data_IF_951483518553
#
_entry.id   IF_951483518553
#
_cell.length_a   1.000
_cell.length_b   1.000
_cell.length_c   1.000
_cell.angle_alpha   90.00
_cell.angle_beta   90.00
_cell.angle_gamma   90.00
#
_symmetry.space_group_name_H-M   'P 1'
#
loop_
_entity.id
_entity.type
_entity.pdbx_description
1 polymer ?
#
# COMPACT_ATOMS: atom_id res chain seq x y z
N UNK A 1 5.02 -0.29 -6.50
CA UNK A 1 4.08 0.18 -7.10
C UNK A 1 2.77 -0.36 -5.62
N UNK A 2 1.59 0.05 -5.56
CA UNK A 2 0.53 -0.59 -4.99
C UNK A 2 0.87 -1.87 -4.75
N UNK A 3 0.15 -2.44 -3.57
CA UNK A 3 -0.06 -4.09 -3.61
C UNK A 3 -1.25 -4.42 -4.64
N UNK A 4 -1.61 -5.44 -5.18
CA UNK A 4 -3.02 -5.74 -5.98
C UNK A 4 -3.81 -5.80 -4.81
N UNK A 5 -5.09 -5.15 -5.32
CA UNK A 5 -6.26 -5.46 -4.37
C UNK A 5 -7.14 -7.20 -4.16
N UNK A 6 -6.78 -7.78 -5.76
CA UNK A 6 -6.79 -9.26 -5.54
C UNK A 6 -5.83 -9.94 -6.53
N UNK A 7 -5.97 -11.19 -5.92
CA UNK A 7 -4.81 -12.27 -6.69
C UNK A 7 -4.97 -12.03 -8.19
N UNK A 8 -4.43 -12.28 -8.90
CA UNK A 8 -4.33 -11.94 -10.37
C UNK A 8 -4.28 -13.53 -10.50
N UNK A 9 -4.33 -14.33 -9.92
CA UNK A 9 -5.01 -15.65 -10.36
C UNK A 9 -6.15 -16.40 -9.68
N UNK A 10 -6.45 -16.14 -8.49
CA UNK A 10 -7.43 -16.70 -7.63
C UNK A 10 -8.59 -15.60 -7.07
N UNK A 11 -8.36 -14.84 -7.64
CA UNK A 11 -8.98 -13.37 -7.17
C UNK A 11 -9.52 -13.14 -5.69
N UNK A 12 -8.90 -14.19 -4.95
CA UNK A 12 -8.92 -13.36 -3.11
C UNK A 12 -8.39 -12.29 -3.33
N UNK A 13 -8.68 -11.44 -2.34
CA UNK A 13 -8.54 -10.28 -1.93
C UNK A 13 -7.55 -10.40 -0.85
N UNK A 14 -6.67 -9.70 -1.40
CA UNK A 14 -5.24 -9.76 -0.66
C UNK A 14 -4.44 -8.21 -0.21
N UNK A 15 -5.15 -6.76 -0.77
CA UNK A 15 -4.77 -5.58 -0.65
C UNK A 15 -4.95 -5.09 0.38
N UNK A 16 -5.51 -5.69 2.07
CA UNK A 16 -6.34 -5.89 3.16
C UNK A 16 -5.24 -6.02 4.02
N UNK A 17 -4.51 -7.26 3.15
CA UNK A 17 -3.13 -7.83 4.17
C UNK A 17 -1.67 -7.51 4.26
N UNK A 18 -1.63 -6.75 3.90
CA UNK A 18 -0.04 -6.06 3.29
C UNK A 18 0.15 -5.35 4.59
N UNK A 19 -0.08 -4.44 5.20
CA UNK A 19 0.55 -3.86 6.27
C UNK A 19 0.31 -4.60 7.60
N UNK A 20 -0.59 -5.36 7.44
CA UNK A 20 -0.53 -7.33 8.80
C UNK A 20 0.47 -7.30 8.30
N UNK A 21 1.22 -8.24 7.00
CA UNK A 21 2.41 -8.52 6.85
C UNK A 21 3.47 -8.03 7.18
N UNK A 22 3.78 -6.89 7.09
CA UNK A 22 5.42 -6.11 7.23
C UNK A 22 5.25 -5.98 8.72
N UNK A 23 3.62 -5.53 9.69
CA UNK A 23 4.00 -5.55 11.08
C UNK A 23 4.47 -7.29 12.02
N UNK A 24 4.01 -8.34 11.31
CA UNK A 24 4.32 -9.66 11.56
C UNK A 24 5.90 -9.86 10.90
N UNK A 25 6.35 -9.37 9.67
CA UNK A 25 7.77 -9.23 9.63
C UNK A 25 8.69 -8.84 10.64
N UNK A 26 8.24 -6.96 11.41
CA UNK A 26 8.74 -6.70 12.03
C UNK A 26 8.82 -7.45 13.25
N UNK A 27 7.97 -8.34 13.82
CA UNK A 27 7.74 -8.98 14.58
C UNK A 27 8.73 -10.26 15.27
N UNK A 28 9.58 -10.46 14.10
CA UNK A 28 10.72 -11.11 13.75
C UNK A 28 9.82 -12.71 13.43
N UNK A 29 8.57 -12.37 13.17
CA UNK A 29 8.18 -14.04 12.45
C UNK A 29 8.86 -14.52 11.23
N UNK A 30 9.12 -15.53 10.87
CA UNK A 30 9.32 -16.35 9.52
C UNK A 30 8.47 -15.88 8.45
N UNK A 31 8.92 -15.65 6.81
CA UNK A 31 8.12 -15.25 6.00
C UNK A 31 6.74 -16.70 5.91
N UNK A 32 6.99 -17.26 5.98
CA UNK A 32 6.71 -18.65 5.83
C UNK A 32 5.53 -18.66 7.04
N UNK A 33 5.60 -18.15 7.96
CA UNK A 33 4.58 -18.72 9.24
C UNK A 33 3.61 -16.96 9.36
N UNK A 34 3.90 -16.05 8.84
CA UNK A 34 3.19 -14.91 8.78
C UNK A 34 2.48 -14.72 7.29
N UNK A 35 2.73 -15.84 6.63
CA UNK A 35 1.94 -16.05 5.56
C UNK A 35 0.51 -16.80 5.80
N UNK A 36 1.05 -18.01 6.97
CA UNK A 36 0.39 -18.56 7.67
C UNK A 36 -0.67 -18.12 8.39
N UNK A 37 -0.38 -17.50 9.74
CA UNK A 37 -1.13 -16.53 10.04
C UNK A 37 -2.18 -15.76 9.72
N UNK A 38 -1.68 -15.43 8.16
CA UNK A 38 -2.80 -14.27 7.27
C UNK A 38 -3.71 -15.62 6.64
N UNK A 39 -3.76 -16.45 6.78
CA UNK A 39 -4.57 -17.67 6.33
C UNK A 39 -4.55 -17.71 4.64
N UNK A 40 -3.17 -17.55 4.06
CA UNK A 40 -3.06 -17.70 2.68
C UNK A 40 -2.63 -18.80 2.32
N UNK A 41 -3.43 -19.93 2.02
CA UNK A 41 -2.84 -21.46 1.79
C UNK A 41 -2.29 -21.16 0.54
N UNK A 42 -3.38 -20.55 0.02
CA UNK A 42 -2.84 -20.98 -1.83
C UNK A 42 -1.60 -20.64 -2.00
N UNK A 43 -0.61 -21.29 -3.14
CA UNK A 43 0.80 -20.21 -3.98
C UNK A 43 0.44 -19.08 -4.55
N UNK A 44 -0.34 -19.18 -5.02
CA UNK A 44 -0.70 -18.11 -6.00
C UNK A 44 -1.02 -16.86 -5.77
N UNK A 45 -1.84 -16.92 -4.29
CA UNK A 45 -2.15 -16.30 -2.95
C UNK A 45 -0.96 -15.47 -2.57
N UNK A 46 0.46 -16.39 -2.05
CA UNK A 46 1.19 -16.11 -1.54
C UNK A 46 2.33 -15.22 -2.23
N UNK A 47 2.40 -15.67 -3.10
CA UNK A 47 3.10 -14.95 -4.22
C UNK A 47 3.24 -13.32 -4.66
N UNK A 48 1.82 -12.91 -4.60
CA UNK A 48 1.38 -11.78 -4.13
C UNK A 48 2.06 -10.58 -3.28
N UNK A 49 2.27 -11.01 -2.17
CA UNK A 49 3.04 -10.57 -1.16
C UNK A 49 4.34 -10.35 -0.70
N UNK A 50 5.04 -11.96 -1.40
CA UNK A 50 6.71 -12.44 -1.20
C UNK A 50 7.26 -11.45 -1.87
N UNK A 51 6.98 -11.39 -3.35
CA UNK A 51 7.48 -10.60 -4.56
C UNK A 51 6.91 -8.97 -4.65
N UNK A 52 6.01 -8.85 -3.76
CA UNK A 52 5.78 -7.55 -3.47
C UNK A 52 6.65 -6.15 -3.40
N UNK A 53 6.80 -5.03 -4.17
CA UNK A 53 7.68 -4.01 -3.29
C UNK A 53 7.21 -2.86 -4.08
N UNK A 54 7.17 -2.10 -2.86
CA UNK A 54 6.23 -0.70 -2.78
C UNK A 54 6.76 0.24 -3.12
N UNK A 55 6.89 0.53 -4.44
CA UNK A 55 7.89 1.54 -4.77
C UNK A 55 7.05 3.05 -5.22
N UNK A 56 6.18 3.12 -4.84
CA UNK A 56 5.06 4.20 -4.38
C UNK A 56 5.57 5.53 -3.92
N UNK A 57 6.02 5.34 -2.68
CA UNK A 57 6.69 6.50 -1.90
C UNK A 57 8.30 7.14 -2.72
N UNK A 58 8.80 5.89 -3.42
CA UNK A 58 9.42 6.47 -4.24
C UNK A 58 9.47 7.48 -5.57
N UNK A 59 8.52 6.78 -5.85
CA UNK A 59 7.62 7.67 -7.27
C UNK A 59 7.26 9.32 -7.19
N UNK A 60 6.52 8.98 -6.01
CA UNK A 60 5.81 10.20 -5.65
C UNK A 60 6.67 11.68 -5.37
N UNK A 61 7.91 11.51 -5.03
CA UNK A 61 9.16 12.58 -5.16
C UNK A 61 9.64 12.96 -6.70
N UNK A 62 9.34 12.10 -7.66
CA UNK A 62 9.96 12.52 -8.89
C UNK A 62 8.69 13.55 -9.67
N UNK A 63 7.32 13.81 -9.00
CA UNK A 63 6.18 14.83 -9.56
C UNK A 63 7.08 16.09 -10.10
N UNK A 64 7.33 16.02 -11.10
CA UNK A 64 8.15 17.76 -11.82
C UNK A 64 6.90 18.54 -11.23
N UNK A 65 5.82 18.24 -11.24
CA UNK A 65 4.79 19.35 -11.22
C UNK A 65 4.37 20.00 -10.24
N UNK A 66 4.70 19.71 -8.95
CA UNK A 66 4.03 19.72 -7.36
C UNK A 66 4.25 20.42 -6.44
N UNK A 67 5.73 21.19 -6.95
CA UNK A 67 6.41 22.06 -6.43
C UNK A 67 5.91 23.52 -6.47
N UNK A 68 4.38 23.37 -7.29
CA UNK A 68 4.03 24.93 -7.16
C UNK A 68 2.62 24.97 -6.63
N UNK A 69 1.65 24.17 -6.51
CA UNK A 69 0.34 24.31 -6.02
C UNK A 69 -0.06 23.90 -4.11
N UNK A 70 0.89 22.61 -3.78
CA UNK A 70 0.28 22.22 -2.41
C UNK A 70 0.48 23.67 -1.56
N UNK A 71 1.35 24.20 -1.66
CA UNK A 71 1.18 25.43 -0.57
C UNK A 71 0.08 26.46 -1.03
N UNK A 72 -0.11 26.82 -2.38
CA UNK A 72 -1.26 27.73 -2.55
C UNK A 72 -2.41 27.00 -2.84
N UNK A 73 -2.82 25.95 -2.81
CA UNK A 73 -4.06 24.96 -2.51
C UNK A 73 -3.83 25.07 -0.73
N UNK A 74 -2.74 24.99 -0.07
CA UNK A 74 -3.73 25.05 1.75
C UNK A 74 -4.11 25.95 1.84
N UNK A 75 -3.77 27.36 1.15
CA UNK A 75 -4.13 29.13 1.48
C UNK A 75 -5.27 28.98 0.93
N UNK A 76 -5.87 28.68 -0.37
CA UNK A 76 -7.07 28.57 -1.16
C UNK A 76 -8.59 27.82 -0.46
N UNK A 77 -7.76 26.66 0.50
CA UNK A 77 -8.72 25.62 1.23
C UNK A 77 -8.88 26.59 2.27
N UNK A 78 -8.15 27.37 2.85
CA UNK A 78 -8.19 28.51 4.16
C UNK A 78 -9.13 29.73 4.05
N UNK A 79 -9.02 30.32 2.69
CA UNK A 79 -10.34 31.17 2.27
C UNK A 79 -11.55 30.65 1.89
N UNK A 80 -12.11 30.14 1.79
CA UNK A 80 -13.19 29.13 0.77
C UNK A 80 -14.02 28.48 1.79
N UNK A 81 -13.37 29.08 3.29
CA UNK A 81 -14.62 28.13 4.23
C UNK A 81 -15.48 29.73 5.18
N UNK A 82 -16.32 30.16 4.30
CA UNK A 82 -17.18 30.87 4.50
C UNK A 82 -18.95 30.76 4.07
N UNK A 83 -18.94 29.33 3.27
CA UNK A 83 -20.27 28.86 3.02
C UNK A 83 -20.12 27.55 2.39
N UNK A 84 -20.29 26.67 3.90
CA UNK A 84 -20.57 24.91 4.27
C UNK A 84 -20.12 24.81 5.15
#
# INVERSE_FOLDING_TARGET
MIIPVRCFTCGKVIGNKWDLYLDLLQADYSEGDALDALELFRYCCRRMLMTHVDLIEKLLNYNRDIAVSISEVLILFNHMRPFW
#
